data_IF_818823296973
#
_entry.id   IF_818823296973
#
_cell.length_a   1.000
_cell.length_b   1.000
_cell.length_c   1.000
_cell.angle_alpha   90.00
_cell.angle_beta   90.00
_cell.angle_gamma   90.00
#
_symmetry.space_group_name_H-M   'P 1'
#
loop_
_entity.id
_entity.type
_entity.pdbx_description
1 polymer ?
#
# COMPACT_ATOMS: atom_id res chain seq x y z
N UNK A 1 12.96 9.74 8.52
CA UNK A 1 13.20 10.52 6.97
C UNK A 1 13.12 9.23 6.34
N UNK A 2 11.46 8.89 5.85
CA UNK A 2 11.12 7.90 4.90
C UNK A 2 12.47 8.00 3.77
N UNK A 3 13.19 7.18 2.91
CA UNK A 3 13.78 6.96 2.37
C UNK A 3 12.93 7.21 0.92
N UNK A 4 13.34 7.83 0.56
CA UNK A 4 12.66 8.47 -1.11
C UNK A 4 13.12 7.00 -2.09
N UNK A 5 11.59 6.12 -2.68
CA UNK A 5 11.56 5.18 -2.47
C UNK A 5 11.52 5.62 -4.53
N UNK A 6 12.33 4.78 -5.32
CA UNK A 6 12.26 5.53 -6.79
C UNK A 6 11.12 4.84 -7.34
N UNK A 7 10.44 5.26 -7.70
CA UNK A 7 9.08 4.82 -8.62
C UNK A 7 9.44 4.35 -9.73
N UNK A 8 10.28 5.07 -10.83
CA UNK A 8 10.58 4.24 -11.82
C UNK A 8 11.50 2.66 -11.70
N UNK A 9 12.37 2.64 -10.55
CA UNK A 9 12.65 1.26 -10.08
C UNK A 9 11.88 0.47 -9.94
N UNK A 10 10.59 0.92 -9.06
CA UNK A 10 9.65 0.03 -8.97
C UNK A 10 8.73 -0.23 -9.76
N UNK A 11 8.59 0.50 -10.77
CA UNK A 11 7.62 0.17 -11.79
C UNK A 11 8.56 -0.63 -12.76
N UNK A 12 9.79 -0.63 -13.23
CA UNK A 12 10.86 -1.55 -13.65
C UNK A 12 10.62 -2.96 -13.07
N UNK A 13 10.75 -2.86 -11.67
CA UNK A 13 10.77 -4.10 -10.84
C UNK A 13 9.67 -5.07 -11.19
N UNK A 14 7.98 -4.31 -11.14
CA UNK A 14 6.87 -4.79 -11.04
C UNK A 14 6.56 -5.17 -12.70
N UNK A 15 6.96 -4.65 -13.38
CA UNK A 15 6.95 -5.24 -15.43
C UNK A 15 8.06 -6.60 -15.08
N UNK A 16 8.63 -6.90 -14.31
CA UNK A 16 9.12 -8.29 -14.27
C UNK A 16 8.42 -9.37 -13.92
N UNK A 17 7.92 -9.03 -12.96
CA UNK A 17 6.88 -9.69 -12.07
C UNK A 17 5.93 -10.63 -13.17
N UNK A 18 5.78 -11.74 -12.70
CA UNK A 18 5.01 -12.70 -13.26
C UNK A 18 4.11 -13.23 -11.75
N UNK A 19 3.15 -12.86 -11.90
CA UNK A 19 1.98 -13.19 -10.65
C UNK A 19 1.99 -14.96 -10.39
N UNK A 20 1.05 -15.15 -11.89
CA UNK A 20 0.99 -16.43 -12.11
C UNK A 20 1.82 -17.70 -11.70
N UNK A 21 3.31 -17.52 -11.84
CA UNK A 21 4.47 -18.30 -11.93
C UNK A 21 5.28 -18.11 -10.40
N UNK A 22 4.91 -16.85 -9.93
CA UNK A 22 5.40 -16.11 -8.74
C UNK A 22 6.71 -16.07 -8.79
N UNK A 23 7.29 -15.08 -9.80
CA UNK A 23 8.39 -14.64 -10.38
C UNK A 23 8.80 -13.63 -10.85
N UNK A 24 9.82 -12.94 -10.27
CA UNK A 24 10.58 -11.75 -11.05
C UNK A 24 11.46 -12.42 -12.37
N UNK A 25 11.61 -12.00 -13.63
CA UNK A 25 12.33 -12.01 -14.60
C UNK A 25 12.91 -11.09 -15.02
N UNK A 26 13.93 -11.10 -14.77
CA UNK A 26 14.97 -10.45 -14.45
C UNK A 26 16.31 -10.60 -15.96
N UNK A 27 15.98 -11.44 -16.72
CA UNK A 27 16.35 -12.15 -17.76
C UNK A 27 15.99 -13.46 -18.61
N UNK A 28 16.12 -14.05 -19.27
CA UNK A 28 15.81 -14.93 -20.46
C UNK A 28 16.39 -16.84 -18.80
N UNK A 29 17.42 -16.41 -18.73
CA UNK A 29 17.81 -17.55 -17.50
C UNK A 29 18.44 -16.95 -16.16
N UNK A 30 17.89 -15.65 -15.94
CA UNK A 30 17.63 -14.84 -14.34
C UNK A 30 15.96 -14.68 -13.68
N UNK A 31 15.27 -15.61 -13.09
CA UNK A 31 14.33 -15.81 -12.66
C UNK A 31 14.41 -16.08 -10.94
N UNK A 32 14.15 -15.24 -10.47
CA UNK A 32 13.81 -15.38 -8.83
C UNK A 32 12.25 -15.77 -8.87
N UNK A 33 12.33 -16.92 -7.96
CA UNK A 33 10.84 -17.46 -7.15
C UNK A 33 10.47 -16.20 -5.90
N UNK A 34 9.56 -16.14 -5.48
CA UNK A 34 9.28 -15.39 -4.27
C UNK A 34 7.82 -15.87 -3.82
N UNK A 35 7.43 -15.86 -2.29
CA UNK A 35 6.34 -16.09 -1.59
C UNK A 35 6.33 -14.40 -0.87
N UNK A 36 5.06 -14.80 -0.06
CA UNK A 36 4.36 -13.81 0.76
C UNK A 36 5.50 -13.35 1.41
N UNK A 37 6.25 -14.69 2.30
CA UNK A 37 7.32 -14.52 3.64
C UNK A 37 8.50 -13.85 2.75
N UNK A 38 8.41 -13.66 1.60
CA UNK A 38 9.55 -12.65 1.44
C UNK A 38 9.50 -11.38 1.12
N UNK A 39 8.42 -11.45 0.28
CA UNK A 39 7.41 -9.45 0.82
C UNK A 39 7.62 -8.98 1.68
N UNK A 40 6.78 -9.90 3.26
CA UNK A 40 6.89 -9.80 4.35
C UNK A 40 8.28 -9.32 4.84
N UNK A 41 9.57 -10.09 4.60
CA UNK A 41 10.63 -10.02 4.91
C UNK A 41 11.58 -8.75 4.54
N UNK A 42 11.42 -8.63 3.10
CA UNK A 42 11.93 -7.39 2.23
C UNK A 42 11.03 -5.90 2.64
N UNK A 43 10.10 -5.77 2.95
CA UNK A 43 9.14 -4.53 2.77
C UNK A 43 8.70 -4.26 3.99
N UNK A 44 8.13 -5.09 5.20
CA UNK A 44 7.81 -5.31 6.11
C UNK A 44 6.00 -5.31 6.06
N UNK A 45 6.21 -5.80 5.13
CA UNK A 45 4.27 -5.57 4.60
C UNK A 45 3.84 -7.05 5.28
N UNK A 46 2.87 -6.78 6.64
CA UNK A 46 1.74 -7.94 6.81
C UNK A 46 2.12 -8.70 6.45
N UNK A 47 1.78 -10.48 6.39
CA UNK A 47 1.74 -11.50 5.87
C UNK A 47 1.18 -12.64 7.00
N UNK A 48 -0.38 -12.74 6.83
CA UNK A 48 -1.37 -13.50 7.42
C UNK A 48 -1.91 -14.54 6.56
N UNK A 49 -2.74 -14.99 7.72
CA UNK A 49 -3.90 -15.95 6.47
C UNK A 49 -4.80 -15.68 6.12
N UNK A 50 -5.32 -14.29 6.31
CA UNK A 50 -6.32 -13.32 5.39
C UNK A 50 -5.83 -13.09 4.67
N UNK A 51 -6.39 -13.56 3.48
CA UNK A 51 -6.77 -12.49 2.38
C UNK A 51 -7.28 -10.97 2.25
N UNK A 52 -6.76 -10.18 1.94
CA UNK A 52 -7.10 -8.29 2.20
C UNK A 52 -8.22 -8.96 0.59
N UNK A 53 -9.02 -8.33 0.87
CA UNK A 53 -9.92 -7.94 -0.25
C UNK A 53 -9.71 -6.44 -1.33
N UNK A 54 -9.67 -7.80 -2.60
CA UNK A 54 -9.11 -6.64 -3.72
C UNK A 54 -10.01 -5.57 -4.02
N UNK A 55 -9.72 -5.85 -5.69
CA UNK A 55 -10.56 -4.63 -6.46
C UNK A 55 -11.92 -4.37 -6.21
N UNK A 56 -12.73 -5.78 -6.13
CA UNK A 56 -13.82 -6.00 -5.69
C UNK A 56 -14.67 -6.41 -4.38
N UNK A 57 -13.73 -5.97 -3.29
CA UNK A 57 -13.82 -5.55 -2.36
C UNK A 57 -14.81 -4.27 -2.13
N UNK A 58 -15.90 -4.21 -1.57
CA UNK A 58 -16.84 -3.38 -1.59
C UNK A 58 -16.75 -2.67 -0.35
N UNK A 59 -16.30 -1.22 -0.41
CA UNK A 59 -16.58 -0.39 0.56
C UNK A 59 -17.74 0.96 0.88
N UNK A 60 -18.01 0.84 1.51
CA UNK A 60 -19.03 1.87 1.62
C UNK A 60 -18.49 3.53 1.49
N UNK A 61 -19.21 4.44 0.36
CA UNK A 61 -18.70 5.68 0.19
C UNK A 61 -18.23 6.72 1.12
N UNK A 62 -18.84 6.15 2.33
CA UNK A 62 -18.76 6.96 3.37
C UNK A 62 -17.57 6.92 4.19
N UNK A 63 -17.16 5.05 4.63
CA UNK A 63 -15.47 5.27 4.92
C UNK A 63 -14.58 5.36 3.98
N UNK A 64 -14.78 5.47 2.56
CA UNK A 64 -13.61 6.33 1.52
C UNK A 64 -13.57 7.46 2.39
N UNK A 65 -14.97 8.38 2.40
CA UNK A 65 -15.40 9.68 2.05
C UNK A 65 -13.89 9.79 3.90
N UNK A 66 -14.39 9.43 4.65
CA UNK A 66 -13.56 9.69 6.06
C UNK A 66 -12.48 8.92 5.70
N UNK A 67 -11.89 8.07 5.50
CA UNK A 67 -10.26 7.81 5.23
C UNK A 67 -9.57 9.18 4.83
N UNK A 68 -10.20 9.69 3.70
CA UNK A 68 -9.79 10.73 2.73
C UNK A 68 -9.60 12.13 3.63
N UNK A 69 -10.60 12.35 4.29
CA UNK A 69 -10.77 13.50 5.32
C UNK A 69 -9.56 13.33 6.50
N UNK A 70 -9.58 12.26 7.27
CA UNK A 70 -8.76 11.66 8.15
C UNK A 70 -7.14 11.70 8.18
N UNK A 71 -7.05 11.32 6.51
CA UNK A 71 -5.54 11.75 5.59
C UNK A 71 -5.15 12.69 5.51
N UNK A 72 -5.98 13.81 5.05
CA UNK A 72 -5.98 15.24 4.61
C UNK A 72 -5.85 14.64 3.55
N UNK A 73 -6.62 13.86 3.04
CA UNK A 73 -6.20 13.84 0.81
C UNK A 73 -7.34 14.31 0.13
N UNK A 74 -8.53 15.13 1.26
CA UNK A 74 -9.56 15.76 1.06
C UNK A 74 -9.08 17.70 0.30
N UNK A 75 -7.77 17.79 0.52
CA UNK A 75 -7.33 18.79 0.48
C UNK A 75 -6.91 19.19 -1.29
N UNK A 76 -7.40 20.32 -1.65
CA UNK A 76 -7.14 20.67 -2.64
C UNK A 76 -5.67 20.59 -3.18
N UNK A 77 -4.89 20.25 -4.41
CA UNK A 77 -3.82 20.59 -4.69
C UNK A 77 -2.70 19.08 -3.78
N UNK A 78 -3.33 18.69 -2.70
CA UNK A 78 -2.65 17.38 -2.04
C UNK A 78 -3.00 15.93 -3.10
N UNK A 79 -1.37 15.65 -3.19
CA UNK A 79 -1.74 14.12 -3.93
C UNK A 79 -1.76 12.65 -2.76
N UNK A 80 -2.83 12.43 -3.07
CA UNK A 80 -2.87 11.36 -1.74
C UNK A 80 -1.89 10.34 -1.19
N UNK A 81 -0.53 10.05 -2.15
CA UNK A 81 0.75 9.50 -1.70
C UNK A 81 1.43 10.63 -0.92
N UNK A 82 1.46 11.42 -0.99
CA UNK A 82 2.13 12.83 -0.08
C UNK A 82 1.30 12.57 1.17
N UNK A 83 0.03 12.93 1.05
CA UNK A 83 -0.98 12.91 2.06
C UNK A 83 -0.33 11.35 3.14
N UNK A 84 -0.76 10.15 2.49
CA UNK A 84 -0.40 9.10 3.22
C UNK A 84 1.14 9.05 3.90
N UNK A 85 1.80 9.64 3.04
CA UNK A 85 3.73 9.98 3.58
C UNK A 85 3.77 10.60 4.96
N UNK A 86 3.09 11.68 4.94
CA UNK A 86 2.95 12.82 5.94
C UNK A 86 2.23 12.43 7.31
N UNK A 87 1.06 11.41 7.00
CA UNK A 87 0.63 10.52 8.17
C UNK A 87 1.25 9.39 8.46
N UNK A 88 2.53 8.84 7.93
CA UNK A 88 3.84 7.59 8.18
C UNK A 88 4.67 8.85 8.95
N UNK A 89 4.97 9.64 8.67
CA UNK A 89 5.44 10.34 9.62
C UNK A 89 5.72 10.76 10.92
N UNK A 90 4.38 10.54 11.55
CA UNK A 90 3.99 10.50 12.82
C UNK A 90 4.20 10.13 13.42
N UNK A 91 4.25 10.45 14.74
CA UNK A 91 4.81 9.53 16.01
C UNK A 91 3.34 9.04 16.30
N UNK A 92 3.16 7.64 15.66
CA UNK A 92 2.47 6.59 16.45
C UNK A 92 2.74 5.71 17.39
N UNK A 93 2.38 5.21 18.91
CA UNK A 93 2.91 4.38 19.89
C UNK A 93 1.93 3.54 20.06
N UNK A 94 2.20 2.48 20.60
CA UNK A 94 1.49 1.59 21.33
C UNK A 94 0.14 2.32 22.17
N UNK A 95 0.08 3.56 22.97
CA UNK A 95 -0.55 4.16 23.46
C UNK A 95 -1.31 4.96 22.61
N UNK A 96 -1.36 5.25 20.94
CA UNK A 96 -1.69 5.70 20.48
C UNK A 96 -3.56 5.28 20.68
N UNK A 97 -4.63 6.27 19.97
CA UNK A 97 -6.26 5.70 19.97
C UNK A 97 -5.90 4.92 18.98
N UNK A 98 -6.76 4.06 18.95
CA UNK A 98 -7.27 2.53 17.92
C UNK A 98 -7.49 3.53 16.56
N UNK A 99 -8.19 4.54 16.70
CA UNK A 99 -8.16 4.87 15.15
C UNK A 99 -6.98 5.86 14.41
N UNK A 100 -6.08 6.35 15.36
CA UNK A 100 -4.86 6.58 14.55
C UNK A 100 -3.99 5.44 14.51
N UNK A 101 -4.16 4.38 15.18
CA UNK A 101 -3.02 3.01 14.16
C UNK A 101 -4.09 2.77 13.14
N UNK A 102 -5.50 2.33 13.39
CA UNK A 102 -5.98 2.34 12.37
C UNK A 102 -6.22 3.23 10.81
N UNK A 103 -5.54 4.34 11.04
CA UNK A 103 -5.45 5.32 10.15
C UNK A 103 -3.55 5.13 9.46
N UNK A 104 -2.94 4.84 10.42
CA UNK A 104 -1.27 4.31 10.41
C UNK A 104 -1.36 3.19 9.40
N UNK A 105 -1.99 1.85 9.60
CA UNK A 105 -1.79 1.02 8.67
C UNK A 105 -3.01 1.51 7.25
N UNK A 106 -3.72 2.17 7.26
CA UNK A 106 -4.65 2.51 6.24
C UNK A 106 -3.27 3.38 5.21
N UNK A 107 -2.80 4.65 5.89
CA UNK A 107 -1.56 5.07 5.33
C UNK A 107 -0.35 4.26 4.57
N UNK A 108 -0.41 3.58 5.49
CA UNK A 108 0.86 2.14 5.37
C UNK A 108 0.55 1.55 3.94
N UNK A 109 -0.38 1.12 3.54
CA UNK A 109 -1.03 0.41 2.87
C UNK A 109 -0.73 1.35 1.31
N UNK A 110 -1.55 2.60 1.90
CA UNK A 110 -2.14 2.96 0.37
C UNK A 110 -0.19 3.53 0.14
N UNK A 111 0.59 4.22 1.06
CA UNK A 111 1.90 4.11 0.59
C UNK A 111 2.51 3.12 -0.32
N UNK A 112 2.78 1.99 0.29
CA UNK A 112 3.35 0.65 -0.34
C UNK A 112 2.98 0.21 -1.21
N UNK A 113 1.16 0.51 -1.74
CA UNK A 113 0.89 0.03 -3.24
C UNK A 113 0.86 0.93 -4.20
N UNK A 114 1.18 2.34 -3.64
CA UNK A 114 1.18 3.14 -4.54
C UNK A 114 2.84 3.69 -5.06
N UNK A 115 3.57 3.02 -3.82
CA UNK A 115 5.03 3.02 -4.34
C UNK A 115 6.03 2.12 -4.78
N UNK A 116 5.48 0.77 -4.30
CA UNK A 116 6.11 -0.48 -4.61
C UNK A 116 5.25 -1.30 -5.62
N UNK A 117 3.85 -1.45 -5.08
CA UNK A 117 3.10 -2.96 -5.67
C UNK A 117 2.01 -2.22 -7.16
N UNK A 118 2.11 -1.33 -6.85
CA UNK A 118 1.14 -0.34 -8.23
C UNK A 118 1.70 0.74 -8.43
N UNK A 119 3.37 1.00 -8.78
CA UNK A 119 3.46 2.03 -9.02
C UNK A 119 2.47 2.44 -9.77
N UNK A 120 1.92 3.85 -10.51
CA UNK A 120 1.48 4.78 -11.13
C UNK A 120 2.44 5.75 -11.92
N UNK A 121 2.30 6.10 -12.92
CA UNK A 121 2.97 7.08 -13.64
C UNK A 121 2.55 8.41 -13.46
N UNK A 122 1.01 8.50 -13.30
CA UNK A 122 0.06 9.89 -12.95
C UNK A 122 0.08 9.59 -11.54
N UNK A 123 0.41 11.03 -10.86
CA UNK A 123 0.38 11.36 -9.66
C UNK A 123 -1.48 10.92 -9.22
N UNK A 124 -2.16 10.81 -10.27
CA UNK A 124 -3.94 10.52 -10.01
C UNK A 124 -3.84 9.27 -9.14
N UNK A 125 -4.40 9.70 -8.30
CA UNK A 125 -5.08 9.05 -7.06
C UNK A 125 -4.91 7.13 -6.76
N UNK A 126 -4.31 7.06 -5.92
CA UNK A 126 -4.21 5.59 -5.50
C UNK A 126 -5.58 4.94 -5.87
N UNK A 127 -5.04 3.48 -6.87
CA UNK A 127 -5.87 2.75 -7.41
C UNK A 127 -6.82 2.65 -6.21
N UNK A 128 -8.27 2.79 -6.53
CA UNK A 128 -9.19 2.52 -5.76
C UNK A 128 -9.32 0.35 -5.53
N UNK A 129 -8.37 -0.17 -6.48
CA UNK A 129 -8.29 -1.39 -6.66
C UNK A 129 -7.90 -2.35 -5.16
N UNK A 130 -7.56 -1.33 -4.33
CA UNK A 130 -6.68 -1.92 -3.29
C UNK A 130 -7.47 -1.37 -1.97
N UNK A 131 -8.28 -0.84 -2.31
CA UNK A 131 -9.11 0.06 -1.04
C UNK A 131 -9.99 -1.14 -0.26
N UNK A 132 -10.30 -2.02 -0.74
CA UNK A 132 -10.56 -3.44 -0.19
C UNK A 132 -10.36 -3.67 1.23
N UNK A 133 -9.14 -3.72 1.22
CA UNK A 133 -8.02 -4.06 2.03
C UNK A 133 -8.23 -3.28 3.37
N UNK A 134 -8.68 -2.28 3.30
CA UNK A 134 -8.99 -1.13 4.32
C UNK A 134 -10.25 -1.15 4.89
N UNK A 135 -11.01 -2.11 4.26
CA UNK A 135 -12.83 -2.62 5.13
C UNK A 135 -12.53 -3.24 6.12
N UNK A 136 -12.07 -3.87 6.71
CA UNK A 136 -11.27 -4.18 8.17
C UNK A 136 -9.39 -3.71 8.38
N UNK A 137 -9.24 -2.86 9.25
CA UNK A 137 -8.00 -2.77 10.03
C UNK A 137 -7.42 -4.08 10.57
N UNK A 138 -8.24 -4.76 11.10
CA UNK A 138 -8.07 -5.87 12.09
C UNK A 138 -7.33 -7.15 11.17
N UNK A 139 -8.05 -6.93 10.04
CA UNK A 139 -7.16 -7.94 9.25
C UNK A 139 -6.01 -7.79 8.20
N UNK A 140 -5.30 -6.56 8.47
CA UNK A 140 -4.07 -6.37 7.80
C UNK A 140 -2.92 -6.93 9.68
N UNK A 141 -2.98 -8.11 9.40
CA UNK A 141 -1.99 -8.71 10.36
C UNK A 141 -0.46 -8.79 10.01
#
# INVERSE_FOLDING_TARGET
>A
MLHKLNLKFSAWTMSKVSTSRRTIILAKNKVLKFWPEDVHKVFGIPCGHHNIKGRDGHIKPEAIKFIKSTLGMDRKGVHGLSAAENFLMRNITESSRKIEKDCFQIAFVIFIMGHVLAPTTKHDYATIDFWGALANTETIE
#
